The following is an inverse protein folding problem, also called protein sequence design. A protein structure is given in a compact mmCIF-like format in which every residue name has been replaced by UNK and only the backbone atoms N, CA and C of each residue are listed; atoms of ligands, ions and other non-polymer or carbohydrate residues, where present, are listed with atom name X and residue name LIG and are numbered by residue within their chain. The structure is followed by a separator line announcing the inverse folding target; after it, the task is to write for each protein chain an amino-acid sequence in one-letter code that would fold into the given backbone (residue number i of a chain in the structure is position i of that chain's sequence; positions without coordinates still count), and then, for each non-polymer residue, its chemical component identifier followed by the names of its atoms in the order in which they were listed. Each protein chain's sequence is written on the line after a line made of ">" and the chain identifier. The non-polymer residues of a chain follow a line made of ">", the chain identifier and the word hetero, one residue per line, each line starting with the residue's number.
data_IF_273699609042
#
_entry.id   IF_273699609042
#
_cell.length_a   1.000
_cell.length_b   1.000
_cell.length_c   1.000
_cell.angle_alpha   90.00
_cell.angle_beta   90.00
_cell.angle_gamma   90.00
#
_symmetry.space_group_name_H-M   'P 1'
#
loop_
_entity.id
_entity.type
_entity.pdbx_description
1 polymer ?
#
# COMPACT_ATOMS: atom_id res chain seq x y z
N UNK A 1 6.78 12.55 -17.77
CA UNK A 1 5.86 10.77 -17.61
C UNK A 1 4.39 11.35 -17.49
N UNK A 2 3.18 10.99 -17.72
CA UNK A 2 1.99 11.95 -17.31
C UNK A 2 1.61 12.93 -18.31
N UNK A 3 0.82 12.99 -19.46
CA UNK A 3 0.43 14.38 -20.34
C UNK A 3 -0.99 14.04 -20.19
N UNK A 4 -1.87 12.84 -19.33
CA UNK A 4 -3.16 12.65 -19.28
C UNK A 4 -3.32 11.70 -21.07
N UNK A 5 -2.39 11.13 -21.83
CA UNK A 5 -2.65 10.88 -22.76
C UNK A 5 -2.60 9.11 -22.32
N UNK A 6 -3.22 8.49 -23.06
CA UNK A 6 -3.76 6.58 -22.84
C UNK A 6 -2.31 6.05 -23.50
N UNK A 7 -1.34 6.85 -24.15
CA UNK A 7 -0.61 6.34 -24.79
C UNK A 7 0.56 5.48 -24.46
N UNK A 8 0.94 6.36 -23.15
CA UNK A 8 1.78 5.72 -22.45
C UNK A 8 1.40 5.18 -20.93
N UNK A 9 0.48 4.37 -20.71
CA UNK A 9 -0.01 4.03 -19.58
C UNK A 9 1.24 4.50 -18.31
N UNK A 10 0.57 4.42 -16.92
CA UNK A 10 1.52 4.60 -15.71
C UNK A 10 0.99 4.47 -14.35
N UNK A 11 1.84 3.80 -13.95
CA UNK A 11 1.26 4.11 -12.18
C UNK A 11 2.10 4.21 -11.29
N UNK A 12 2.18 5.35 -10.53
CA UNK A 12 3.06 5.22 -9.22
C UNK A 12 2.69 4.94 -7.93
N UNK A 13 3.19 4.81 -7.27
CA UNK A 13 2.59 4.15 -6.07
C UNK A 13 3.62 5.37 -4.63
N UNK A 14 3.08 5.57 -3.46
CA UNK A 14 3.63 5.90 -2.74
C UNK A 14 3.52 5.37 -0.97
N UNK A 15 4.64 4.94 -0.91
CA UNK A 15 4.51 4.09 0.59
C UNK A 15 5.21 4.31 1.39
N UNK A 16 5.37 4.47 2.57
CA UNK A 16 6.17 4.49 4.06
C UNK A 16 6.35 3.01 4.48
N UNK A 17 7.49 3.07 5.14
CA UNK A 17 7.76 2.23 6.58
C UNK A 17 6.53 1.96 7.34
N UNK A 18 6.41 2.99 7.81
CA UNK A 18 5.40 3.70 9.01
C UNK A 18 3.89 3.05 7.88
N UNK A 19 4.23 3.46 6.77
CA UNK A 19 2.31 2.46 6.24
C UNK A 19 2.39 0.41 6.21
N UNK A 20 3.43 0.46 6.23
CA UNK A 20 3.95 -1.11 5.92
C UNK A 20 3.79 -1.53 7.33
N UNK A 21 3.98 -0.72 8.17
CA UNK A 21 3.85 -1.35 9.86
C UNK A 21 2.62 -1.46 9.87
N UNK A 22 1.54 -0.32 9.55
CA UNK A 22 0.15 -0.15 9.79
C UNK A 22 -0.52 -1.22 9.24
N UNK A 23 -0.15 -2.40 8.36
CA UNK A 23 -0.33 -2.89 7.47
C UNK A 23 -0.19 -4.24 7.57
N UNK A 24 1.16 -4.12 8.28
CA UNK A 24 1.33 -5.54 9.18
C UNK A 24 0.81 -6.21 10.93
N UNK A 25 -0.61 -5.52 10.84
CA UNK A 25 -1.03 -6.19 11.77
C UNK A 25 -1.80 -7.36 11.62
N UNK A 26 -2.38 -8.06 12.51
CA UNK A 26 -3.60 -8.96 12.60
C UNK A 26 -5.03 -8.66 11.56
N UNK A 27 -4.88 -9.11 10.65
CA UNK A 27 -5.88 -8.64 9.60
C UNK A 27 -7.35 -8.64 10.47
N UNK A 28 -8.12 -9.29 11.36
CA UNK A 28 -9.01 -9.09 12.23
C UNK A 28 -9.21 -7.72 12.78
N UNK A 29 -8.22 -7.05 13.15
CA UNK A 29 -7.58 -5.61 14.25
C UNK A 29 -7.73 -4.48 13.47
N UNK A 30 -8.15 -4.68 12.03
CA UNK A 30 -8.45 -3.19 11.13
C UNK A 30 -9.14 -3.59 10.11
N UNK A 31 -9.99 -2.22 9.68
CA UNK A 31 -10.66 -2.52 8.04
C UNK A 31 -9.81 -1.91 6.99
N UNK A 32 -9.71 -2.89 6.10
CA UNK A 32 -9.12 -1.92 4.86
C UNK A 32 -9.90 -1.77 3.82
N UNK A 33 -9.61 -0.05 3.84
CA UNK A 33 -10.71 0.95 2.82
C UNK A 33 -9.76 1.33 1.47
N UNK A 34 -10.52 1.18 0.60
CA UNK A 34 -9.75 1.46 -1.09
C UNK A 34 -11.07 2.37 -1.21
N UNK A 35 -10.74 3.85 -1.80
CA UNK A 35 -10.91 4.49 -2.11
C UNK A 35 -10.32 5.37 -2.81
N UNK A 36 -11.20 4.90 -4.14
CA UNK A 36 -11.28 5.80 -5.25
C UNK A 36 -11.90 7.30 -5.71
N UNK A 37 -10.75 7.92 -5.80
CA UNK A 37 -10.62 9.47 -5.94
C UNK A 37 -10.10 10.08 -7.50
N UNK A 38 -10.71 10.87 -7.70
CA UNK A 38 -10.05 11.06 -9.07
C UNK A 38 -9.98 13.06 -9.12
N UNK A 39 -8.59 13.20 -9.13
CA UNK A 39 -7.99 14.52 -9.31
C UNK A 39 -9.24 15.59 -10.41
N UNK A 40 -9.40 16.57 -10.00
CA UNK A 40 -10.64 17.26 -10.82
C UNK A 40 -9.78 18.45 -12.08
N UNK A 41 -8.52 18.12 -11.77
CA UNK A 41 -8.14 19.38 -12.83
C UNK A 41 -7.37 18.92 -13.83
N UNK A 42 -7.15 19.44 -15.07
CA UNK A 42 -6.75 19.18 -16.79
C UNK A 42 -6.07 18.00 -16.98
N UNK A 43 -5.52 17.06 -16.39
CA UNK A 43 -5.42 15.70 -16.28
C UNK A 43 -6.16 14.80 -15.45
N UNK A 44 -7.38 14.69 -15.91
CA UNK A 44 -8.49 13.62 -14.49
C UNK A 44 -7.77 12.10 -14.35
N UNK A 45 -6.36 12.32 -12.93
CA UNK A 45 -6.06 11.14 -12.79
C UNK A 45 -6.65 10.23 -11.89
N UNK A 46 -7.00 9.05 -12.00
CA UNK A 46 -7.30 8.51 -10.95
C UNK A 46 -6.08 8.51 -10.06
N UNK A 47 -6.79 8.24 -8.93
CA UNK A 47 -5.95 8.21 -7.37
C UNK A 47 -7.31 6.95 -6.44
N UNK A 48 -5.81 6.20 -6.29
CA UNK A 48 -6.61 4.54 -5.21
C UNK A 48 -5.76 5.23 -3.79
N UNK A 49 -6.52 5.81 -3.23
CA UNK A 49 -6.36 5.75 -1.88
C UNK A 49 -6.75 4.77 -0.74
N UNK A 50 -5.47 3.61 -0.37
CA UNK A 50 -5.33 2.65 0.59
C UNK A 50 -5.01 2.97 1.45
N UNK A 51 -6.14 2.81 2.75
CA UNK A 51 -6.38 3.40 3.79
C UNK A 51 -6.52 1.97 5.21
N UNK A 52 -6.08 1.94 6.51
CA UNK A 52 -6.80 1.12 7.52
C UNK A 52 -7.17 1.83 8.34
N UNK A 53 -7.99 1.52 9.10
CA UNK A 53 -8.78 2.09 10.09
C UNK A 53 -8.59 1.00 11.59
N UNK A 54 -8.83 1.70 12.54
CA UNK A 54 -8.08 0.68 13.73
C UNK A 54 -9.56 0.54 14.31
N UNK A 55 -9.67 0.00 15.84
CA UNK A 55 -11.01 -0.22 16.38
C UNK A 55 -11.61 0.67 16.64
N UNK A 56 -11.20 1.76 17.00
CA UNK A 56 -11.42 3.20 17.28
C UNK A 56 -11.97 4.01 15.93
N UNK A 57 -12.10 3.78 14.72
CA UNK A 57 -12.11 3.70 13.66
C UNK A 57 -11.36 5.18 12.83
N UNK A 58 -10.12 5.08 13.48
CA UNK A 58 -9.50 6.27 13.15
C UNK A 58 -8.56 5.61 11.89
N UNK A 59 -8.92 6.84 10.60
CA UNK A 59 -8.52 5.88 9.11
C UNK A 59 -6.99 6.55 9.57
N UNK A 60 -6.09 5.53 8.99
CA UNK A 60 -4.85 6.12 8.11
C UNK A 60 -4.29 4.97 6.93
N UNK A 61 -4.21 6.46 5.55
CA UNK A 61 -3.72 5.84 4.79
C UNK A 61 -2.60 5.38 4.59
N UNK A 62 -2.34 3.79 4.17
CA UNK A 62 -1.45 2.98 3.68
C UNK A 62 -0.57 2.91 2.65
N UNK A 63 -1.50 3.30 1.22
CA UNK A 63 -0.56 3.23 -0.05
C UNK A 63 -1.66 4.54 -0.75
N UNK A 64 -1.23 5.47 -1.39
CA UNK A 64 -1.89 6.27 -2.53
C UNK A 64 -1.04 5.89 -4.09
N UNK A 65 -1.59 5.32 -4.92
CA UNK A 65 -1.83 5.08 -6.51
C UNK A 65 -2.21 5.91 -7.46
N UNK A 66 -1.38 6.76 -7.76
CA UNK A 66 -1.91 7.67 -8.99
C UNK A 66 -1.49 6.85 -10.18
N UNK A 67 -2.52 6.89 -11.68
CA UNK A 67 -2.54 6.45 -12.56
C UNK A 67 -3.41 6.74 -13.83
N UNK A 68 -2.70 6.71 -15.29
CA UNK A 68 -3.70 7.41 -16.14
C UNK A 68 -4.97 6.21 -16.30
N UNK A 69 -5.59 7.61 -17.36
CA UNK A 69 -7.33 7.24 -17.07
C UNK A 69 -7.52 5.81 -17.80
N UNK A 70 -7.24 4.66 -18.13
CA UNK A 70 -7.44 4.05 -18.17
C UNK A 70 -7.91 2.32 -16.89
N UNK A 71 -9.27 2.18 -17.53
CA UNK A 71 -10.13 1.44 -16.28
C UNK A 71 -9.92 -0.01 -15.89
N UNK A 72 -10.06 -0.33 -14.61
CA UNK A 72 -9.68 -1.71 -14.09
C UNK A 72 -8.60 -2.52 -14.07
N UNK A 73 -7.87 -2.72 -15.17
CA UNK A 73 -6.65 -3.74 -15.12
C UNK A 73 -5.49 -2.87 -14.27
N UNK A 74 -5.64 -1.53 -13.76
CA UNK A 74 -4.47 -0.66 -13.21
C UNK A 74 -4.98 -1.46 -11.24
N UNK A 75 -6.26 -1.10 -11.56
CA UNK A 75 -6.44 -1.34 -10.24
C UNK A 75 -6.37 -2.83 -9.98
N UNK A 76 -6.43 -4.00 -10.43
CA UNK A 76 -6.25 -5.49 -10.12
C UNK A 76 -4.83 -5.75 -10.38
N UNK A 77 -3.97 -4.65 -11.08
CA UNK A 77 -1.86 -4.93 -10.89
C UNK A 77 -1.71 -4.26 -9.87
N UNK A 78 -2.35 -3.27 -8.84
CA UNK A 78 -2.34 -2.17 -7.88
C UNK A 78 -2.60 -3.49 -6.62
N UNK A 79 -3.90 -4.33 -6.74
CA UNK A 79 -3.86 -4.89 -5.73
C UNK A 79 -2.88 -6.30 -5.83
N UNK A 80 -2.57 -6.93 -6.91
CA UNK A 80 -1.61 -7.83 -7.08
C UNK A 80 -0.16 -7.68 -6.83
N UNK A 81 0.18 -5.98 -7.10
CA UNK A 81 1.76 -5.49 -6.71
C UNK A 81 1.61 -5.35 -4.99
N UNK A 82 0.75 -4.86 -4.03
CA UNK A 82 0.12 -4.60 -3.28
C UNK A 82 0.60 -5.90 -1.79
N UNK A 83 -0.54 -7.47 -2.40
CA UNK A 83 -0.43 -8.53 -2.05
C UNK A 83 0.62 -9.16 -1.63
N UNK A 84 2.22 -8.93 -3.16
CA UNK A 84 3.10 -9.46 -3.18
C UNK A 84 4.19 -8.41 -2.28
N UNK A 85 3.89 -7.24 -2.24
CA UNK A 85 4.94 -6.39 -1.33
C UNK A 85 4.89 -6.45 0.37
N UNK A 86 3.35 -7.00 0.37
CA UNK A 86 2.95 -7.18 1.59
C UNK A 86 3.49 -8.95 2.04
N UNK A 87 3.74 -9.72 0.87
CA UNK A 87 4.14 -11.16 1.40
C UNK A 87 5.98 -10.84 1.19
N UNK A 88 6.22 -10.09 0.44
CA UNK A 88 7.81 -9.63 1.13
C UNK A 88 8.70 -9.05 1.86
N UNK A 89 7.53 -8.06 2.50
CA UNK A 89 7.54 -7.46 3.36
C UNK A 89 7.42 -8.35 4.48
N UNK A 90 6.89 -9.25 4.84
CA UNK A 90 6.36 -10.15 5.91
C UNK A 90 7.83 -11.06 5.88
N UNK A 91 8.30 -11.21 5.28
CA UNK A 91 10.11 -12.55 5.35
C UNK A 91 10.70 -11.37 5.51
N UNK A 92 10.66 -10.31 5.37
CA UNK A 92 11.90 -9.40 5.81
C UNK A 92 11.82 -9.28 6.96
N UNK A 93 10.39 -8.59 7.52
CA UNK A 93 10.49 -8.43 9.06
C UNK A 93 10.27 -9.39 9.81
N UNK A 94 9.62 -11.19 9.11
CA UNK A 94 10.49 -12.28 9.78
C UNK A 94 11.64 -12.46 10.25
N UNK A 95 12.19 -12.28 9.50
CA UNK A 95 13.81 -12.49 9.60
C UNK A 95 14.55 -11.53 10.37
N UNK A 96 14.40 -10.07 10.16
CA UNK A 96 14.44 -9.33 11.38
C UNK A 96 14.29 -9.67 12.98
N UNK A 97 12.34 -9.87 12.79
CA UNK A 97 12.46 -10.54 14.67
C UNK A 97 12.81 -12.06 14.68
N UNK A 98 13.26 -12.89 13.70
CA UNK A 98 14.17 -14.14 14.25
C UNK A 98 15.88 -13.49 14.80
N UNK A 99 16.39 -12.48 13.87
CA UNK A 99 17.46 -12.56 14.35
C UNK A 99 17.19 -11.53 15.48
N UNK A 100 16.86 -10.61 15.72
CA UNK A 100 16.37 -9.81 17.04
C UNK A 100 16.35 -10.53 17.75
N UNK A 101 15.58 -11.71 17.77
CA UNK A 101 14.92 -12.62 18.84
C UNK A 101 16.30 -13.34 19.70
N UNK A 102 16.79 -13.99 18.25
CA UNK A 102 17.75 -15.11 18.63
C UNK A 102 19.38 -14.11 19.06
N UNK A 103 18.96 -12.75 18.75
CA UNK A 103 19.98 -12.13 19.31
C UNK A 103 20.12 -11.70 20.59
N UNK A 104 18.96 -11.46 21.27
CA UNK A 104 18.83 -11.21 22.72
C UNK A 104 18.57 -12.28 23.69
N UNK A 105 18.79 -13.61 22.71
CA UNK A 105 18.50 -14.70 24.19
C UNK A 105 20.51 -15.38 23.97
N UNK A 106 21.26 -15.03 23.13
CA UNK A 106 22.75 -14.94 23.04
C UNK A 106 23.77 -13.73 24.37
N UNK A 107 22.60 -12.71 25.19
CA UNK A 107 23.24 -12.32 26.21
C UNK A 107 22.99 -12.70 27.59
N UNK A 108 22.34 -13.02 27.99
CA UNK A 108 22.37 -13.90 29.49
C UNK A 108 23.16 -14.56 29.91
#
# INVERSE_FOLDING_TARGET
>A
VGNGSNNAPFIATIITKKLLQRADREPSSFVLHLDPTSKLHQATYPVLVIGVSDKVRRFHAVVIVIMSPQMQLHYARTLAALRELRRKSTRRLRFWNLLVRNGAARSA
#
